data_IF_214237396456
#
_entry.id   IF_214237396456
#
_cell.length_a   1.000
_cell.length_b   1.000
_cell.length_c   1.000
_cell.angle_alpha   90.00
_cell.angle_beta   90.00
_cell.angle_gamma   90.00
#
_symmetry.space_group_name_H-M   'P 1'
#
loop_
_entity.id
_entity.type
_entity.pdbx_description
1 polymer ?
#
# COMPACT_ATOMS: atom_id res chain seq x y z
N UNK A 1 26.61 3.50 -11.20
CA UNK A 1 25.68 3.27 -9.32
C UNK A 1 27.05 3.44 -8.45
N UNK A 2 27.33 3.28 -7.08
CA UNK A 2 28.06 3.00 -6.55
C UNK A 2 27.26 1.60 -5.56
N UNK A 3 27.23 0.62 -5.91
CA UNK A 3 26.65 -0.64 -4.93
C UNK A 3 27.77 -1.33 -4.45
N UNK A 4 27.86 -2.10 -3.50
CA UNK A 4 28.43 -2.80 -2.90
C UNK A 4 27.84 -4.19 -2.90
N UNK A 5 28.70 -5.30 -3.11
CA UNK A 5 27.66 -6.29 -2.89
C UNK A 5 27.78 -7.04 -1.42
N UNK A 6 26.82 -7.53 -0.56
CA UNK A 6 26.67 -8.18 0.39
C UNK A 6 26.67 -9.11 0.55
N UNK A 7 25.98 -10.21 -0.53
CA UNK A 7 25.70 -11.92 -0.92
C UNK A 7 25.73 -11.69 -1.64
N UNK A 8 26.41 -13.58 -2.07
CA UNK A 8 25.93 -13.89 -3.64
C UNK A 8 25.93 -15.40 -3.70
N UNK A 9 25.19 -15.47 -4.34
CA UNK A 9 24.91 -17.29 -4.32
C UNK A 9 24.41 -17.66 -5.99
N UNK A 10 24.82 -18.69 -6.41
CA UNK A 10 24.62 -19.33 -7.95
C UNK A 10 23.13 -18.77 -8.62
N UNK A 11 22.78 -17.72 -9.37
CA UNK A 11 21.76 -16.95 -10.14
C UNK A 11 21.55 -15.81 -9.09
N UNK A 12 21.99 -15.41 -7.93
CA UNK A 12 21.66 -14.65 -7.15
C UNK A 12 22.27 -13.46 -6.86
N UNK A 13 22.04 -11.88 -6.53
CA UNK A 13 23.37 -11.28 -6.42
C UNK A 13 22.44 -10.48 -5.39
N UNK A 14 22.44 -9.77 -4.05
CA UNK A 14 22.72 -8.81 -3.39
C UNK A 14 23.53 -7.77 -3.38
N UNK A 15 22.49 -6.72 -3.83
CA UNK A 15 23.32 -5.64 -4.18
C UNK A 15 23.31 -4.67 -2.44
N UNK A 16 23.92 -3.88 -1.84
CA UNK A 16 23.51 -2.59 -1.22
C UNK A 16 23.76 -1.28 -2.29
N UNK A 17 22.84 -0.33 -2.31
CA UNK A 17 23.06 1.28 -2.87
C UNK A 17 23.65 1.84 -1.82
N UNK A 18 25.02 2.37 -2.54
CA UNK A 18 25.12 3.80 -1.47
C UNK A 18 24.55 5.07 -2.14
N UNK A 19 23.43 5.17 -1.46
CA UNK A 19 22.62 6.66 -1.62
C UNK A 19 23.55 7.61 -1.26
N UNK A 20 23.19 9.18 -1.57
CA UNK A 20 23.66 10.50 -0.58
C UNK A 20 22.70 10.78 0.59
N UNK A 21 21.79 10.17 -0.01
CA UNK A 21 20.13 9.91 1.01
C UNK A 21 19.97 8.77 1.76
N UNK A 22 19.69 8.44 3.02
CA UNK A 22 19.17 7.40 4.22
C UNK A 22 18.89 6.19 3.27
N UNK A 23 17.41 7.04 2.29
CA UNK A 23 16.51 6.38 1.35
C UNK A 23 16.57 6.51 0.39
N UNK A 24 15.94 5.56 -0.44
CA UNK A 24 15.84 5.55 -2.16
C UNK A 24 14.65 6.04 -2.55
N UNK A 25 14.39 7.28 -3.06
CA UNK A 25 12.39 7.40 -3.16
C UNK A 25 11.97 6.38 -4.05
N UNK A 26 10.84 6.39 -3.99
CA UNK A 26 9.63 5.16 -4.91
C UNK A 26 9.96 5.23 -6.35
N UNK A 27 10.30 6.19 -6.90
CA UNK A 27 10.44 6.20 -8.20
C UNK A 27 11.76 6.30 -8.93
N UNK A 28 12.58 6.46 -7.68
CA UNK A 28 13.94 5.64 -8.25
C UNK A 28 14.36 4.24 -8.20
N UNK A 29 13.53 3.85 -6.43
CA UNK A 29 13.44 1.88 -6.87
C UNK A 29 12.75 1.99 -7.81
N UNK A 30 11.36 2.11 -8.63
CA UNK A 30 11.23 1.66 -10.08
C UNK A 30 11.76 1.76 -11.05
N UNK A 31 12.52 2.36 -11.09
CA UNK A 31 13.18 2.98 -11.96
C UNK A 31 14.36 1.77 -11.97
N UNK A 32 15.04 2.00 -10.75
CA UNK A 32 16.12 1.03 -10.88
C UNK A 32 15.45 -0.54 -11.52
N UNK A 33 14.58 -0.93 -10.45
CA UNK A 33 13.63 -2.34 -10.81
C UNK A 33 13.74 -2.15 -12.56
N UNK A 34 12.60 -1.81 -13.13
CA UNK A 34 12.34 -1.72 -14.39
C UNK A 34 13.84 -1.73 -15.40
N UNK A 35 14.59 -0.83 -15.18
CA UNK A 35 15.85 -0.81 -16.10
C UNK A 35 17.18 -2.24 -15.64
N UNK A 36 16.70 -3.16 -14.48
CA UNK A 36 17.16 -4.16 -14.78
C UNK A 36 16.47 -5.24 -15.24
N UNK A 37 14.87 -5.22 -14.52
CA UNK A 37 13.87 -6.01 -15.96
C UNK A 37 14.40 -6.37 -17.05
N UNK A 38 14.36 -5.17 -17.95
CA UNK A 38 14.70 -4.95 -19.14
C UNK A 38 15.99 -5.75 -19.84
N UNK A 39 16.69 -5.94 -18.98
CA UNK A 39 18.30 -7.03 -19.21
C UNK A 39 17.88 -8.42 -19.21
N UNK A 40 18.18 -8.50 -20.69
CA UNK A 40 17.96 -9.96 -21.20
C UNK A 40 18.20 -11.54 -20.12
N UNK A 41 19.24 -11.08 -19.14
CA UNK A 41 20.09 -12.00 -18.31
C UNK A 41 19.22 -11.73 -17.09
N UNK A 42 18.25 -11.05 -16.90
CA UNK A 42 17.58 -11.23 -15.59
C UNK A 42 16.26 -11.72 -15.31
N UNK A 43 16.25 -12.51 -14.73
CA UNK A 43 15.25 -13.04 -14.06
C UNK A 43 14.06 -12.94 -13.44
N UNK A 44 14.64 -11.96 -12.41
CA UNK A 44 13.62 -11.31 -11.24
C UNK A 44 14.65 -10.14 -10.53
N UNK A 45 14.11 -9.40 -10.08
CA UNK A 45 14.72 -8.32 -9.87
C UNK A 45 13.67 -7.87 -8.53
N UNK A 46 14.28 -7.40 -7.44
CA UNK A 46 13.37 -6.72 -6.48
C UNK A 46 14.16 -5.64 -5.68
N UNK A 47 13.33 -4.72 -5.38
CA UNK A 47 14.08 -3.61 -5.07
C UNK A 47 13.97 -2.91 -3.63
N UNK A 48 14.56 -2.90 -2.73
CA UNK A 48 13.69 -2.92 -0.91
C UNK A 48 14.55 -0.86 -0.68
N UNK A 49 13.24 -0.22 -1.30
CA UNK A 49 13.58 1.40 -1.14
C UNK A 49 13.65 1.93 0.63
N UNK A 50 13.71 1.05 1.10
CA UNK A 50 13.85 1.91 2.61
C UNK A 50 15.21 1.02 2.81
N UNK A 51 15.70 0.22 2.55
CA UNK A 51 17.08 -0.41 2.78
C UNK A 51 18.15 -0.24 1.75
N UNK A 52 17.70 0.62 0.76
CA UNK A 52 18.28 0.43 -0.62
C UNK A 52 19.17 -0.83 -1.19
N UNK A 53 18.52 -1.87 -0.83
CA UNK A 53 18.43 -3.29 -1.03
C UNK A 53 18.44 -3.84 -2.35
N UNK A 54 18.95 -4.09 -3.13
CA UNK A 54 18.37 -4.49 -4.81
C UNK A 54 19.14 -5.93 -5.04
N UNK A 55 18.17 -6.63 -4.94
CA UNK A 55 18.26 -8.57 -5.31
C UNK A 55 17.92 -9.15 -6.47
N UNK A 56 19.13 -9.11 -7.38
CA UNK A 56 19.04 -9.81 -8.56
C UNK A 56 19.18 -11.13 -9.01
N UNK A 57 17.98 -12.07 -9.68
CA UNK A 57 17.97 -13.53 -9.86
C UNK A 57 18.71 -13.20 -11.11
N UNK A 58 19.57 -13.60 -11.62
CA UNK A 58 19.80 -14.08 -13.37
C UNK A 58 20.49 -15.18 -13.63
N UNK A 59 20.28 -15.28 -15.27
CA UNK A 59 20.83 -16.37 -15.54
C UNK A 59 22.12 -15.97 -16.85
N UNK A 60 23.42 -16.51 -16.77
CA UNK A 60 24.94 -16.42 -17.48
C UNK A 60 25.50 -16.15 -16.54
N UNK A 61 26.55 -15.51 -17.10
CA UNK A 61 27.78 -15.21 -16.76
C UNK A 61 27.64 -13.76 -15.70
N UNK A 62 28.66 -13.88 -14.60
CA UNK A 62 28.35 -13.12 -13.26
C UNK A 62 29.21 -11.53 -13.88
N UNK A 63 30.09 -11.71 -14.31
CA UNK A 63 30.88 -10.68 -15.08
C UNK A 63 29.70 -9.97 -16.04
N UNK A 64 28.99 -10.35 -16.44
CA UNK A 64 27.67 -9.52 -17.84
C UNK A 64 26.90 -9.06 -16.56
N UNK A 65 26.73 -9.16 -15.49
CA UNK A 65 25.67 -8.73 -14.69
C UNK A 65 26.60 -7.62 -13.61
N UNK A 66 28.03 -7.46 -13.03
CA UNK A 66 28.98 -7.06 -12.61
C UNK A 66 28.97 -5.62 -13.56
N UNK A 67 29.29 -5.52 -14.93
CA UNK A 67 29.43 -4.79 -15.85
C UNK A 67 28.37 -3.85 -16.00
N UNK A 68 26.93 -4.07 -16.23
CA UNK A 68 25.57 -3.76 -16.43
C UNK A 68 25.56 -2.83 -15.21
N UNK A 69 25.55 -3.40 -13.44
CA UNK A 69 25.76 -2.53 -12.48
C UNK A 69 26.52 -1.49 -12.40
N UNK A 70 28.17 -1.83 -12.86
CA UNK A 70 29.08 -0.51 -12.78
C UNK A 70 28.16 0.17 -13.95
N UNK A 71 27.42 0.19 -15.32
CA UNK A 71 27.25 1.27 -16.46
C UNK A 71 26.16 1.62 -16.11
N UNK A 72 25.37 1.37 -14.82
CA UNK A 72 24.17 1.74 -14.20
C UNK A 72 24.12 3.17 -14.27
N UNK A 73 23.20 4.30 -15.12
CA UNK A 73 23.46 5.42 -14.86
C UNK A 73 21.87 5.78 -14.55
N UNK A 74 21.66 6.90 -13.29
CA UNK A 74 20.16 7.29 -13.46
C UNK A 74 19.44 8.31 -14.38
N UNK A 75 20.58 8.81 -15.25
CA UNK A 75 19.75 9.72 -16.38
C UNK A 75 19.46 8.79 -17.54
N UNK A 76 20.27 8.30 -18.00
CA UNK A 76 20.25 6.77 -18.81
C UNK A 76 18.56 5.95 -18.62
N UNK A 77 18.91 5.69 -17.40
CA UNK A 77 17.54 4.80 -17.06
C UNK A 77 16.16 5.77 -17.34
N UNK A 78 16.14 6.99 -16.73
CA UNK A 78 14.91 7.98 -17.00
C UNK A 78 14.59 7.92 -18.75
N UNK A 79 15.84 7.61 -19.35
CA UNK A 79 15.94 7.93 -20.74
C UNK A 79 15.05 6.78 -21.39
N UNK A 80 15.35 5.29 -21.03
CA UNK A 80 14.93 4.10 -21.68
C UNK A 80 14.06 3.48 -21.38
N UNK A 81 13.65 3.68 -19.77
CA UNK A 81 12.69 3.03 -19.21
C UNK A 81 11.49 3.80 -19.05
N UNK A 82 10.18 3.55 -19.54
CA UNK A 82 8.93 4.49 -19.28
C UNK A 82 8.15 3.47 -17.98
N UNK A 83 8.48 4.64 -16.95
CA UNK A 83 7.59 4.31 -15.72
C UNK A 83 5.73 4.58 -15.97
N UNK A 84 5.15 4.14 -15.52
CA UNK A 84 3.97 3.77 -15.29
C UNK A 84 3.50 4.92 -14.49
N UNK A 85 2.52 5.67 -14.88
CA UNK A 85 2.03 6.88 -14.05
C UNK A 85 2.21 6.20 -12.49
N UNK A 86 0.95 5.61 -12.42
CA UNK A 86 0.96 4.84 -10.96
C UNK A 86 1.44 3.82 -10.91
N UNK A 87 2.74 3.58 -9.41
CA UNK A 87 3.58 2.15 -9.67
C UNK A 87 3.09 1.63 -8.25
N UNK A 88 3.10 0.25 -8.41
CA UNK A 88 2.36 -0.46 -7.50
C UNK A 88 2.90 -0.38 -6.29
N UNK A 89 3.96 0.46 -5.83
CA UNK A 89 4.44 1.09 -4.71
C UNK A 89 4.29 2.32 -4.12
N UNK A 90 3.45 2.89 -5.16
CA UNK A 90 2.86 4.36 -4.99
C UNK A 90 1.38 4.06 -4.63
N UNK A 91 0.49 2.91 -4.80
CA UNK A 91 -0.26 2.47 -4.19
C UNK A 91 -0.25 2.06 -2.95
N UNK A 92 0.54 1.35 -2.53
CA UNK A 92 0.51 0.43 -1.38
C UNK A 92 1.17 1.50 -0.95
N UNK A 93 2.02 2.14 -0.63
CA UNK A 93 1.90 3.61 0.37
C UNK A 93 1.09 4.44 0.46
N UNK A 94 0.14 4.92 -0.22
CA UNK A 94 -1.09 5.37 -0.79
C UNK A 94 -2.16 4.48 0.15
N UNK A 95 -2.04 3.57 0.06
CA UNK A 95 -2.92 2.82 1.41
C UNK A 95 -2.51 2.62 2.71
N UNK A 96 -1.01 2.56 2.57
CA UNK A 96 -0.67 2.20 4.03
C UNK A 96 -1.19 3.62 4.52
N UNK A 97 -0.58 4.62 4.18
CA UNK A 97 -1.28 6.37 4.90
C UNK A 97 -2.73 5.88 5.25
N UNK A 98 -3.52 5.66 4.26
CA UNK A 98 -4.47 6.17 4.10
C UNK A 98 -5.37 5.12 5.58
N UNK A 99 -4.75 3.79 5.40
CA UNK A 99 -5.12 2.78 6.68
C UNK A 99 -4.52 3.42 8.10
N UNK A 100 -3.12 3.97 8.27
CA UNK A 100 -2.79 4.08 8.90
C UNK A 100 -3.20 5.58 9.72
N UNK A 101 -3.91 6.81 8.63
CA UNK A 101 -4.49 7.67 9.07
C UNK A 101 -6.25 7.71 9.91
N UNK A 102 -6.68 6.37 9.27
CA UNK A 102 -8.05 5.88 9.60
C UNK A 102 -7.63 5.14 11.05
N UNK A 103 -6.94 4.59 11.32
CA UNK A 103 -6.84 3.88 12.52
C UNK A 103 -6.12 4.59 13.43
N UNK A 104 -5.52 5.98 13.24
CA UNK A 104 -4.82 7.21 14.14
C UNK A 104 -6.30 7.74 14.70
N UNK A 105 -7.06 8.06 13.45
CA UNK A 105 -8.11 8.69 13.79
C UNK A 105 -9.07 8.38 14.83
N UNK A 106 -9.26 7.42 14.36
CA UNK A 106 -10.38 5.88 15.19
C UNK A 106 -9.65 5.81 16.73
N UNK A 107 -8.40 6.16 17.05
CA UNK A 107 -7.89 5.59 18.07
C UNK A 107 -7.63 6.98 18.57
N UNK A 108 -7.68 8.21 18.36
CA UNK A 108 -7.85 9.65 19.00
C UNK A 108 -8.96 9.76 19.08
N UNK A 109 -10.21 10.16 18.35
CA UNK A 109 -11.22 9.96 18.53
C UNK A 109 -12.05 9.12 19.68
N UNK A 110 -11.41 7.75 19.93
CA UNK A 110 -12.09 7.08 21.11
C UNK A 110 -11.56 7.49 22.67
N UNK A 111 -10.16 7.85 22.39
CA UNK A 111 -9.52 8.30 23.92
C UNK A 111 -9.89 9.88 23.83
N UNK A 112 -10.21 10.63 23.43
CA UNK A 112 -10.23 12.21 23.50
C UNK A 112 -11.57 12.33 23.30
N UNK A 113 -12.57 12.07 22.46
CA UNK A 113 -14.05 12.68 22.96
C UNK A 113 -14.51 12.00 23.44
N UNK A 114 -15.31 13.25 24.45
CA UNK A 114 -16.05 12.79 25.31
C UNK A 114 -17.28 12.29 24.54
N UNK A 115 -18.27 11.16 25.54
CA UNK A 115 -18.75 10.37 25.15
C UNK A 115 -20.29 10.71 24.14
N UNK A 116 -20.80 11.98 24.65
CA UNK A 116 -22.32 12.31 23.34
C UNK A 116 -21.41 12.69 22.22
N UNK A 117 -20.42 13.26 22.00
CA UNK A 117 -19.45 13.58 20.29
C UNK A 117 -19.42 12.41 20.08
N UNK A 118 -19.04 11.17 20.76
CA UNK A 118 -18.69 10.37 20.35
C UNK A 118 -19.51 9.90 19.83
N UNK A 119 -20.99 9.85 20.28
CA UNK A 119 -22.49 8.96 20.43
C UNK A 119 -22.54 10.05 18.95
N UNK A 120 -22.40 11.35 19.16
CA UNK A 120 -22.84 12.16 17.97
C UNK A 120 -22.46 12.15 16.19
N UNK A 121 -21.07 11.60 16.50
CA UNK A 121 -20.31 11.32 14.93
C UNK A 121 -20.44 10.21 14.65
N UNK A 122 -20.72 9.03 15.40
CA UNK A 122 -20.70 7.55 15.42
C UNK A 122 -22.40 7.29 14.50
N UNK A 123 -23.42 8.11 15.04
CA UNK A 123 -24.77 8.54 14.04
C UNK A 123 -24.76 9.29 13.00
N UNK A 124 -23.58 9.58 12.77
CA UNK A 124 -23.26 10.24 11.76
C UNK A 124 -22.79 9.90 10.79
N UNK A 125 -21.80 8.87 10.95
CA UNK A 125 -21.04 8.35 10.21
C UNK A 125 -21.72 6.99 9.54
N UNK A 126 -22.88 6.54 10.27
CA UNK A 126 -23.61 5.64 10.06
C UNK A 126 -24.77 5.88 9.35
N UNK A 127 -25.49 7.50 8.76
CA UNK A 127 -26.27 7.69 8.15
C UNK A 127 -26.26 7.63 6.30
N UNK A 128 -24.78 7.40 5.64
CA UNK A 128 -24.34 6.80 4.76
C UNK A 128 -24.50 5.63 4.60
N UNK A 129 -24.09 4.51 5.53
CA UNK A 129 -24.50 2.91 5.51
C UNK A 129 -26.27 2.51 5.27
N UNK A 130 -27.09 3.47 6.36
CA UNK A 130 -28.22 3.69 6.47
C UNK A 130 -28.73 3.51 5.34
N UNK A 131 -27.95 4.96 4.37
CA UNK A 131 -28.89 5.29 3.07
C UNK A 131 -28.67 4.37 2.02
N UNK A 132 -27.63 3.61 1.73
CA UNK A 132 -26.84 2.70 1.00
C UNK A 132 -28.21 1.46 1.18
N UNK A 133 -28.36 0.56 1.91
CA UNK A 133 -28.73 -0.48 2.70
C UNK A 133 -30.71 0.23 2.97
N UNK A 134 -31.01 0.83 2.79
CA UNK A 134 -32.54 1.16 2.59
C UNK A 134 -32.43 1.61 1.15
N UNK A 135 -31.82 2.39 0.24
CA UNK A 135 -31.71 1.83 -1.48
C UNK A 135 -31.94 0.38 -1.99
N UNK A 136 -31.17 -0.23 -1.54
CA UNK A 136 -31.24 -2.09 -1.46
C UNK A 136 -32.38 -2.47 -1.44
N UNK A 137 -32.86 -2.07 -0.10
CA UNK A 137 -34.21 -2.61 0.37
C UNK A 137 -35.73 -2.33 -0.77
N UNK A 138 -35.43 -1.11 -1.25
CA UNK A 138 -36.42 -0.05 -2.16
C UNK A 138 -36.31 -0.59 -3.18
N UNK A 139 -35.08 -1.55 -3.87
CA UNK A 139 -34.87 -2.38 -4.96
C UNK A 139 -34.89 -3.58 -5.30
N UNK A 140 -35.67 -3.79 -4.51
CA UNK A 140 -35.84 -5.53 -3.75
C UNK A 140 -34.71 -6.08 -4.07
N UNK A 141 -33.35 -5.76 -3.76
CA UNK A 141 -32.21 -6.42 -3.89
C UNK A 141 -31.62 -6.94 -2.33
N UNK A 142 -31.24 -8.00 -2.49
CA UNK A 142 -30.76 -8.48 -1.05
C UNK A 142 -29.04 -8.57 -1.57
N UNK A 143 -28.49 -7.29 -1.24
CA UNK A 143 -26.55 -7.13 -1.09
C UNK A 143 -26.46 -7.04 0.43
N UNK A 144 -24.98 -7.31 0.34
CA UNK A 144 -24.05 -7.27 1.32
C UNK A 144 -24.24 -5.63 2.28
N UNK A 145 -24.44 -4.57 1.28
CA UNK A 145 -25.00 -2.89 2.04
C UNK A 145 -26.51 -3.18 3.07
N UNK A 146 -27.22 -4.31 2.78
CA UNK A 146 -27.99 -4.36 3.25
C UNK A 146 -27.99 -5.50 4.96
N UNK A 147 -27.13 -6.16 4.59
CA UNK A 147 -26.61 -6.56 6.16
C UNK A 147 -25.98 -5.57 6.66
N UNK A 148 -24.71 -4.37 6.34
CA UNK A 148 -24.33 -3.89 7.13
C UNK A 148 -24.99 -2.54 7.25
N UNK A 149 -26.58 -2.26 6.89
CA UNK A 149 -27.06 -1.24 7.38
C UNK A 149 -28.10 -2.39 8.78
N UNK A 150 -28.45 -3.17 8.72
CA UNK A 150 -29.14 -4.00 9.76
C UNK A 150 -28.19 -3.99 11.01
N UNK A 151 -26.96 -4.55 10.86
CA UNK A 151 -25.99 -4.44 11.81
C UNK A 151 -25.15 -3.66 12.74
N UNK A 152 -25.54 -2.16 11.72
CA UNK A 152 -25.16 -1.24 12.35
C UNK A 152 -26.29 -0.34 12.80
N UNK A 153 -27.58 -0.55 12.70
CA UNK A 153 -28.73 -0.03 12.53
C UNK A 153 -29.30 -1.00 14.12
N UNK A 154 -29.15 -1.96 14.48
CA UNK A 154 -29.49 -3.05 15.34
C UNK A 154 -28.53 -2.46 16.50
N UNK A 155 -26.93 -2.28 16.63
CA UNK A 155 -26.19 -1.86 17.08
C UNK A 155 -26.49 -0.56 17.79
N UNK A 156 -27.12 0.34 16.82
CA UNK A 156 -27.60 1.82 17.32
C UNK A 156 -28.34 1.55 17.89
N UNK A 157 -29.17 1.06 17.85
CA UNK A 157 -30.96 0.50 19.04
C UNK A 157 -30.72 0.32 19.97
N UNK A 158 -29.88 -0.57 19.82
CA UNK A 158 -29.30 -1.58 21.24
C UNK A 158 -28.41 -0.54 22.34
N UNK A 159 -28.55 0.92 21.98
CA UNK A 159 -27.03 1.84 22.47
C UNK A 159 -25.81 1.49 22.45
N UNK A 160 -25.19 0.37 21.73
CA UNK A 160 -23.97 0.07 21.79
C UNK A 160 -23.19 0.74 20.47
N UNK A 161 -23.30 1.98 20.54
CA UNK A 161 -22.28 2.80 19.86
C UNK A 161 -20.81 2.45 19.64
N UNK A 162 -20.36 1.94 20.62
CA UNK A 162 -18.75 1.27 20.33
C UNK A 162 -18.97 0.02 19.21
N UNK A 163 -19.82 -0.77 19.45
CA UNK A 163 -20.17 -1.80 18.35
C UNK A 163 -20.18 -1.69 17.22
N UNK A 164 -21.13 -0.26 16.88
CA UNK A 164 -21.53 -0.21 15.90
C UNK A 164 -20.55 1.38 15.27
N UNK A 165 -19.60 1.56 16.04
CA UNK A 165 -18.57 2.25 15.42
C UNK A 165 -17.14 1.49 14.94
N UNK A 166 -17.49 0.48 15.73
CA UNK A 166 -16.41 -0.68 15.29
C UNK A 166 -16.37 -1.23 13.88
N UNK A 167 -18.23 -1.99 13.41
CA UNK A 167 -18.23 -2.57 12.56
C UNK A 167 -18.33 -1.21 11.36
N UNK A 168 -18.11 -0.34 10.99
CA UNK A 168 -18.52 0.63 10.33
C UNK A 168 -16.96 0.91 9.92
N UNK A 169 -16.24 1.11 10.61
CA UNK A 169 -14.43 1.15 10.68
C UNK A 169 -14.19 -0.25 9.57
N UNK A 170 -14.22 -1.20 10.00
CA UNK A 170 -14.21 -2.17 9.22
C UNK A 170 -14.57 -2.46 7.99
N UNK A 171 -15.85 -1.98 8.33
CA UNK A 171 -16.15 -1.91 6.66
C UNK A 171 -16.03 -0.72 5.79
N UNK A 172 -15.40 0.02 6.09
CA UNK A 172 -14.70 1.39 5.63
C UNK A 172 -13.35 0.46 5.20
N UNK A 173 -12.25 0.07 5.91
CA UNK A 173 -11.58 -0.99 5.58
C UNK A 173 -11.57 -1.90 4.96
N UNK A 174 -12.81 -2.43 4.70
CA UNK A 174 -13.00 -3.23 3.39
C UNK A 174 -13.10 -2.74 1.91
N UNK A 175 -13.96 -1.67 1.99
CA UNK A 175 -14.08 -0.58 1.01
C UNK A 175 -12.78 -0.01 0.71
N UNK A 176 -11.78 0.33 1.09
CA UNK A 176 -10.12 0.36 1.06
C UNK A 176 -9.45 -0.78 0.42
N UNK A 177 -9.63 -2.14 0.52
CA UNK A 177 -9.49 -2.89 0.53
C UNK A 177 -9.94 -3.67 -1.11
N UNK A 178 -11.26 -3.32 -1.74
CA UNK A 178 -11.25 -3.79 -2.69
C UNK A 178 -10.89 -2.61 -3.97
#
# INVERSE_FOLDING_TARGET
MNAVIIHESRGRMRLQCRLKQKEMSLRQADLLEAWFQKQSWTSRVTVHERTGCVILYYTGARETVLQAVRQFSWKQAEQSVSLPAHSSRMLNRQFEEKLVGKAALKLVSTLFLPTPLRIARVLWHAVPFLRKGLRCLRQNKIKVELLDALSIGISACRRDFGTAGTVMFLLEIGELLE
#
